data_IF_610493238647
#
_entry.id   IF_610493238647
#
_cell.length_a   1.000
_cell.length_b   1.000
_cell.length_c   1.000
_cell.angle_alpha   90.00
_cell.angle_beta   90.00
_cell.angle_gamma   90.00
#
_symmetry.space_group_name_H-M   'P 1'
#
loop_
_entity.id
_entity.type
_entity.pdbx_description
1 polymer ?
#
# COMPACT_ATOMS: atom_id res chain seq x y z
N UNK A 1 -24.08 75.66 3.08
CA UNK A 1 -24.78 74.51 3.40
C UNK A 1 -24.24 73.80 2.42
N UNK A 2 -23.04 73.53 1.67
CA UNK A 2 -23.16 72.70 0.36
C UNK A 2 -22.17 71.38 1.01
N UNK A 3 -21.71 71.07 2.31
CA UNK A 3 -20.50 70.63 2.31
C UNK A 3 -20.83 68.86 2.67
N UNK A 4 -22.13 68.51 2.86
CA UNK A 4 -23.17 67.44 3.82
C UNK A 4 -23.41 66.52 2.31
N UNK A 5 -24.03 67.33 1.15
CA UNK A 5 -24.46 65.98 0.59
C UNK A 5 -23.35 65.38 -0.54
N UNK A 6 -22.04 66.29 -1.00
CA UNK A 6 -21.16 65.47 -1.27
C UNK A 6 -20.23 64.23 -0.32
N UNK A 7 -20.75 64.29 0.60
CA UNK A 7 -20.01 63.05 1.03
C UNK A 7 -20.96 61.72 1.52
N UNK A 8 -22.38 62.17 1.23
CA UNK A 8 -23.02 61.17 1.25
C UNK A 8 -23.42 60.55 -0.37
N UNK A 9 -22.76 61.43 -1.09
CA UNK A 9 -22.66 60.39 -2.75
C UNK A 9 -21.58 59.98 -2.72
N UNK A 10 -19.94 60.40 -2.32
CA UNK A 10 -18.87 59.54 -2.33
C UNK A 10 -19.41 58.31 -1.39
N UNK A 11 -19.83 58.29 -0.15
CA UNK A 11 -20.10 56.85 0.21
C UNK A 11 -21.46 56.13 -0.45
N UNK A 12 -22.22 56.65 -1.52
CA UNK A 12 -22.95 55.82 -2.01
C UNK A 12 -21.68 55.18 -3.10
N UNK A 13 -21.27 55.73 -3.63
CA UNK A 13 -20.57 55.28 -4.95
C UNK A 13 -19.17 54.26 -4.42
N UNK A 14 -18.78 54.29 -3.17
CA UNK A 14 -17.85 53.57 -2.21
C UNK A 14 -18.80 52.36 -2.12
N UNK A 15 -19.82 52.31 -1.59
CA UNK A 15 -20.93 50.99 -1.54
C UNK A 15 -21.09 50.32 -2.76
N UNK A 16 -21.44 51.05 -3.93
CA UNK A 16 -21.73 50.50 -5.54
C UNK A 16 -20.35 49.78 -5.96
N UNK A 17 -19.46 50.53 -6.18
CA UNK A 17 -17.86 50.05 -6.40
C UNK A 17 -18.08 49.01 -5.28
N UNK A 18 -17.86 49.00 -4.07
CA UNK A 18 -17.94 47.49 -3.16
C UNK A 18 -18.29 46.37 -3.88
N UNK A 19 -19.90 46.36 -3.91
CA UNK A 19 -20.98 45.41 -4.53
C UNK A 19 -20.21 45.00 -5.74
N UNK A 20 -19.78 45.84 -6.77
CA UNK A 20 -19.37 45.32 -8.14
C UNK A 20 -18.19 44.44 -8.00
N UNK A 21 -17.41 45.21 -7.13
CA UNK A 21 -16.18 44.35 -7.07
C UNK A 21 -16.18 42.95 -6.41
N UNK A 22 -17.37 42.57 -5.48
CA UNK A 22 -17.48 41.41 -4.88
C UNK A 22 -17.95 40.56 -6.04
N UNK A 23 -18.91 41.33 -7.10
CA UNK A 23 -19.53 40.52 -7.35
C UNK A 23 -18.57 39.87 -8.70
N UNK A 24 -17.94 40.95 -9.29
CA UNK A 24 -16.69 40.47 -10.01
C UNK A 24 -16.02 39.06 -9.13
N UNK A 25 -15.56 39.37 -8.05
CA UNK A 25 -14.63 38.45 -7.58
C UNK A 25 -15.32 37.06 -7.43
N UNK A 26 -16.92 37.17 -7.02
CA UNK A 26 -17.35 35.95 -7.54
C UNK A 26 -17.42 35.34 -8.39
N UNK A 27 -17.60 36.11 -9.42
CA UNK A 27 -17.66 35.70 -10.75
C UNK A 27 -16.36 34.91 -11.22
N UNK A 28 -15.07 35.75 -10.78
CA UNK A 28 -13.66 35.15 -10.97
C UNK A 28 -13.64 33.84 -10.18
N UNK A 29 -13.87 33.86 -9.22
CA UNK A 29 -13.70 32.58 -8.05
C UNK A 29 -14.74 31.35 -9.27
N UNK A 30 -15.58 31.48 -9.28
CA UNK A 30 -16.67 30.73 -10.01
C UNK A 30 -16.14 29.95 -11.44
N UNK A 31 -15.08 31.19 -12.25
CA UNK A 31 -14.48 30.71 -13.08
C UNK A 31 -13.39 29.82 -12.93
N UNK A 32 -12.75 30.34 -12.37
CA UNK A 32 -11.53 29.79 -11.53
C UNK A 32 -11.43 28.44 -10.82
N UNK A 33 -12.57 28.19 -10.05
CA UNK A 33 -12.72 26.43 -9.60
C UNK A 33 -13.48 25.83 -10.70
N UNK A 34 -14.23 26.13 -11.81
CA UNK A 34 -14.16 25.39 -13.39
C UNK A 34 -13.01 25.14 -13.98
N UNK A 35 -12.19 26.20 -14.26
CA UNK A 35 -11.21 25.54 -14.42
C UNK A 35 -10.20 24.69 -13.88
N UNK A 36 -10.18 24.53 -12.94
CA UNK A 36 -9.21 24.39 -12.09
C UNK A 36 -9.42 23.08 -12.13
N UNK A 37 -11.56 22.36 -11.82
CA UNK A 37 -11.70 21.16 -11.97
C UNK A 37 -11.40 21.25 -13.34
N UNK A 38 -11.75 20.93 -14.74
CA UNK A 38 -11.30 20.71 -16.08
C UNK A 38 -9.58 19.98 -15.85
N UNK A 39 -8.66 20.81 -15.27
CA UNK A 39 -7.77 20.67 -15.35
C UNK A 39 -7.54 19.36 -14.24
N UNK A 40 -8.19 19.22 -13.24
CA UNK A 40 -7.67 18.38 -12.40
C UNK A 40 -8.70 16.52 -13.05
N UNK A 41 -9.25 16.64 -14.08
CA UNK A 41 -10.21 15.77 -14.60
C UNK A 41 -8.96 15.17 -15.80
N UNK A 42 -8.57 16.00 -16.39
CA UNK A 42 -7.51 15.97 -17.16
C UNK A 42 -6.37 15.31 -16.93
N UNK A 43 -5.94 16.00 -15.76
CA UNK A 43 -4.41 15.36 -15.10
C UNK A 43 -5.23 13.54 -14.68
N UNK A 44 -6.33 13.52 -14.36
CA UNK A 44 -6.76 11.94 -13.74
C UNK A 44 -6.60 11.19 -14.88
N UNK A 45 -6.83 11.38 -15.88
CA UNK A 45 -6.93 10.69 -17.41
C UNK A 45 -5.61 10.12 -17.45
N UNK A 46 -4.59 11.01 -17.32
CA UNK A 46 -2.63 10.91 -17.54
C UNK A 46 -2.24 10.03 -16.38
N UNK A 47 -2.77 10.68 -14.81
CA UNK A 47 -2.60 9.86 -13.86
C UNK A 47 -2.71 9.75 -12.88
N UNK A 48 -3.72 8.42 -12.97
CA UNK A 48 -5.03 8.54 -11.49
C UNK A 48 -4.13 8.33 -10.41
N UNK A 49 -3.08 8.58 -10.07
CA UNK A 49 -2.52 8.54 -8.46
C UNK A 49 -1.26 9.61 -8.19
N UNK A 50 -2.22 11.20 -9.36
CA UNK A 50 -1.63 12.05 -9.13
C UNK A 50 -2.48 13.21 -8.17
N UNK A 51 -2.75 14.43 -8.30
CA UNK A 51 -3.18 15.53 -7.61
C UNK A 51 -4.73 14.85 -6.78
N UNK A 52 -5.40 14.19 -8.00
CA UNK A 52 -7.01 14.21 -8.05
C UNK A 52 -6.76 12.99 -6.23
N UNK A 53 -6.05 11.25 -6.78
CA UNK A 53 -5.80 10.70 -5.78
C UNK A 53 -5.15 11.13 -4.20
N UNK A 54 -4.22 12.59 -4.36
CA UNK A 54 -4.16 12.93 -2.96
C UNK A 54 -4.79 13.83 -2.53
N UNK A 55 -5.66 14.30 -2.96
CA UNK A 55 -6.69 15.06 -2.52
C UNK A 55 -7.91 14.49 -1.79
N UNK A 56 -8.09 13.29 -2.56
CA UNK A 56 -9.24 11.97 -1.99
C UNK A 56 -8.54 11.81 -0.84
N UNK A 57 -7.29 11.01 -1.16
CA UNK A 57 -6.69 10.29 -0.22
C UNK A 57 -5.93 11.21 1.49
N UNK A 58 -6.18 12.39 1.42
CA UNK A 58 -5.92 13.45 2.48
C UNK A 58 -7.33 13.86 3.02
N UNK A 59 -8.44 13.53 2.39
CA UNK A 59 -9.49 13.49 2.96
C UNK A 59 -9.91 12.15 3.64
N UNK A 60 -10.03 11.20 2.59
CA UNK A 60 -9.85 10.01 3.59
C UNK A 60 -9.00 9.48 4.62
N UNK A 61 -7.99 10.61 4.92
CA UNK A 61 -7.36 10.06 6.03
C UNK A 61 -7.95 9.86 7.61
N UNK A 62 -8.92 10.78 7.36
CA UNK A 62 -9.97 10.69 9.00
C UNK A 62 -11.22 9.29 8.42
N UNK A 63 -11.37 9.01 7.22
CA UNK A 63 -12.23 7.92 6.98
C UNK A 63 -11.98 6.78 7.17
N UNK A 64 -10.44 5.95 7.26
CA UNK A 64 -10.69 4.89 7.26
C UNK A 64 -10.59 4.53 9.04
N UNK A 65 -11.03 4.05 9.02
CA UNK A 65 -11.43 3.43 9.75
C UNK A 65 -10.39 2.48 10.44
N UNK A 66 -10.22 2.58 11.81
CA UNK A 66 -9.35 1.55 12.56
C UNK A 66 -7.84 1.55 12.42
N UNK A 67 -7.06 2.20 13.31
CA UNK A 67 -6.70 1.56 14.08
C UNK A 67 -7.23 0.07 15.38
N UNK A 68 -6.97 -0.96 14.43
CA UNK A 68 -8.14 -2.24 14.59
C UNK A 68 -6.98 -2.64 15.81
N UNK A 69 -8.46 -2.36 17.23
CA UNK A 69 -7.83 -3.05 18.49
C UNK A 69 -7.23 -4.43 18.04
N UNK A 70 -6.26 -5.10 18.85
CA UNK A 70 -5.55 -5.90 19.07
C UNK A 70 -7.20 -7.60 19.13
N UNK A 71 -8.05 -6.87 19.72
CA UNK A 71 -8.55 -8.04 19.86
C UNK A 71 -10.10 -8.31 19.10
N UNK A 72 -9.77 -7.09 17.78
CA UNK A 72 -10.32 -7.34 16.64
C UNK A 72 -9.60 -8.21 15.27
N UNK A 73 -8.77 -7.67 15.33
CA UNK A 73 -7.95 -8.44 14.81
C UNK A 73 -7.57 -10.09 14.71
N UNK A 74 -7.79 -10.39 16.09
CA UNK A 74 -7.92 -11.95 16.64
C UNK A 74 -9.58 -12.42 15.71
N UNK A 75 -10.65 -12.07 15.92
CA UNK A 75 -11.84 -11.63 15.03
C UNK A 75 -11.68 -11.82 13.77
N UNK A 76 -10.77 -10.95 12.84
CA UNK A 76 -10.33 -10.90 11.78
C UNK A 76 -9.73 -11.93 11.26
N UNK A 77 -8.77 -12.57 12.03
CA UNK A 77 -8.01 -13.68 11.76
C UNK A 77 -8.85 -14.99 12.07
N UNK A 78 -9.88 -14.90 12.84
CA UNK A 78 -10.71 -15.89 12.77
C UNK A 78 -11.92 -16.02 11.68
N UNK A 79 -12.43 -14.89 11.58
CA UNK A 79 -13.11 -14.86 10.14
C UNK A 79 -12.49 -15.44 8.86
N UNK A 80 -11.56 -14.54 8.86
CA UNK A 80 -10.98 -14.51 7.32
C UNK A 80 -9.61 -16.02 7.49
N UNK A 81 -9.44 -16.31 8.28
CA UNK A 81 -8.47 -17.55 8.36
C UNK A 81 -8.68 -18.57 8.80
N UNK A 82 -9.37 -18.67 9.90
CA UNK A 82 -10.85 -20.01 10.55
C UNK A 82 -11.81 -20.07 9.83
N UNK A 83 -12.56 -19.42 9.31
CA UNK A 83 -13.52 -19.08 8.24
C UNK A 83 -13.50 -19.89 7.04
N UNK A 84 -12.03 -20.08 7.03
CA UNK A 84 -11.91 -20.80 5.52
C UNK A 84 -11.72 -22.55 6.16
N UNK A 85 -12.63 -22.44 5.93
CA UNK A 85 -13.10 -24.26 5.34
C UNK A 85 -11.62 -24.83 4.92
N UNK A 86 -11.23 -25.59 5.58
CA UNK A 86 -10.28 -26.25 5.06
C UNK A 86 -9.45 -26.22 3.87
N UNK A 87 -8.59 -25.67 3.46
CA UNK A 87 -7.93 -25.51 2.01
C UNK A 87 -7.85 -26.94 1.46
N UNK A 88 -8.51 -27.08 0.85
CA UNK A 88 -8.88 -28.48 0.11
C UNK A 88 -7.44 -28.78 -0.39
N UNK A 89 -6.30 -29.65 0.52
CA UNK A 89 -4.51 -29.50 -0.49
C UNK A 89 -4.91 -29.72 -1.83
N UNK A 90 -4.74 -28.59 -2.35
CA UNK A 90 -4.58 -28.57 -4.16
C UNK A 90 -3.17 -29.36 -4.26
N UNK A 91 -3.31 -30.18 -5.10
CA UNK A 91 -1.46 -30.68 -5.35
C UNK A 91 -1.33 -29.31 -6.20
N UNK A 92 0.12 -29.19 -6.01
CA UNK A 92 1.15 -28.04 -7.04
C UNK A 92 0.76 -28.34 -8.69
N UNK A 93 0.67 -28.02 -9.63
CA UNK A 93 0.62 -28.36 -10.55
C UNK A 93 2.10 -27.91 -11.32
N UNK A 94 2.64 -29.17 -12.00
CA UNK A 94 3.93 -29.22 -12.01
C UNK A 94 4.40 -27.81 -13.00
N UNK A 95 3.51 -27.44 -14.04
CA UNK A 95 3.57 -25.21 -14.37
C UNK A 95 4.15 -24.76 -12.99
N UNK A 96 3.17 -24.48 -12.09
CA UNK A 96 3.50 -23.69 -10.62
C UNK A 96 5.20 -24.54 -10.06
N UNK A 97 5.45 -25.72 -10.13
CA UNK A 97 6.79 -25.95 -9.66
C UNK A 97 7.64 -25.21 -10.70
N UNK A 98 7.34 -25.78 -11.97
CA UNK A 98 8.83 -25.13 -12.81
C UNK A 98 8.84 -23.36 -12.72
N UNK A 99 7.67 -22.24 -12.62
CA UNK A 99 7.54 -21.20 -12.42
C UNK A 99 8.40 -20.55 -10.91
N UNK A 100 8.11 -21.14 -9.88
CA UNK A 100 8.46 -21.30 -9.09
C UNK A 100 10.21 -21.66 -8.75
N UNK A 101 10.85 -22.51 -9.51
CA UNK A 101 11.95 -23.06 -9.17
C UNK A 101 12.54 -22.21 -10.07
N UNK A 102 11.72 -21.52 -11.17
CA UNK A 102 12.81 -20.63 -12.43
C UNK A 102 13.28 -18.91 -11.42
N UNK A 103 12.45 -19.07 -10.78
CA UNK A 103 12.29 -17.62 -9.77
C UNK A 103 12.69 -17.57 -8.71
N UNK A 104 13.53 -18.94 -7.93
CA UNK A 104 14.30 -18.60 -7.04
C UNK A 104 15.23 -18.40 -7.52
N UNK A 105 15.75 -16.75 -6.59
CA UNK A 105 17.12 -16.10 -6.75
C UNK A 105 18.47 -16.91 -6.02
N UNK A 106 19.69 -17.11 -7.22
CA UNK A 106 20.90 -17.75 -6.63
C UNK A 106 21.97 -16.93 -6.07
N UNK A 107 22.49 -16.80 -4.95
CA UNK A 107 23.57 -16.01 -4.42
C UNK A 107 22.87 -15.93 -3.48
N UNK A 108 21.69 -16.26 -3.11
CA UNK A 108 20.95 -16.08 -1.16
C UNK A 108 21.96 -17.00 -0.11
N UNK A 109 21.88 -16.41 0.95
CA UNK A 109 22.34 -17.53 2.19
C UNK A 109 21.18 -18.40 2.40
N UNK A 110 21.83 -19.96 2.22
CA UNK A 110 20.96 -20.72 2.64
C UNK A 110 20.23 -20.61 4.40
N UNK A 111 18.96 -21.26 4.52
CA UNK A 111 18.94 -21.67 5.80
C UNK A 111 19.87 -22.74 7.42
N UNK A 112 19.22 -22.80 8.35
CA UNK A 112 19.88 -23.78 9.21
C UNK A 112 19.94 -25.22 8.43
N UNK A 113 19.23 -25.24 7.24
CA UNK A 113 19.67 -26.48 6.72
C UNK A 113 20.75 -27.25 5.66
N UNK A 114 21.35 -25.58 5.66
CA UNK A 114 22.19 -25.12 4.70
C UNK A 114 22.20 -25.75 3.21
N UNK A 115 21.29 -25.70 2.84
CA UNK A 115 20.69 -26.50 1.39
C UNK A 115 20.41 -24.96 0.53
N UNK A 116 21.36 -24.38 -0.36
CA UNK A 116 21.75 -23.38 -1.14
C UNK A 116 20.46 -23.20 -2.51
N UNK A 117 19.92 -22.14 -3.03
CA UNK A 117 18.85 -22.14 -3.58
C UNK A 117 19.69 -22.42 -5.25
N UNK A 118 20.73 -23.04 -5.53
CA UNK A 118 21.56 -23.43 -6.67
C UNK A 118 20.82 -25.37 -6.42
N UNK A 119 21.09 -25.90 -5.28
CA UNK A 119 21.02 -27.21 -5.21
C UNK A 119 19.86 -27.10 -5.12
N UNK A 120 18.74 -26.41 -5.06
CA UNK A 120 17.24 -26.72 -4.93
C UNK A 120 16.77 -26.34 -6.85
N UNK A 121 17.64 -25.21 -7.20
CA UNK A 121 17.26 -25.93 -8.83
C UNK A 121 17.35 -26.64 -9.52
N UNK A 122 18.89 -27.33 -9.11
CA UNK A 122 19.87 -28.73 -9.62
C UNK A 122 18.37 -29.35 -9.38
N UNK A 123 18.08 -29.82 -8.19
CA UNK A 123 17.50 -31.17 -8.14
C UNK A 123 15.86 -30.37 -8.45
N UNK A 124 15.42 -29.71 -9.15
CA UNK A 124 14.17 -29.37 -9.27
C UNK A 124 14.49 -29.85 -10.88
N UNK A 125 15.39 -29.58 -11.77
CA UNK A 125 15.86 -30.24 -13.02
C UNK A 125 16.05 -31.57 -13.45
N UNK A 126 16.74 -32.30 -12.05
CA UNK A 126 16.98 -33.47 -11.93
C UNK A 126 16.37 -34.12 -11.65
N UNK A 127 15.49 -33.72 -10.98
CA UNK A 127 14.68 -34.66 -9.87
C UNK A 127 13.29 -34.28 -10.15
N UNK A 128 12.91 -33.35 -11.05
CA UNK A 128 11.81 -32.44 -10.83
C UNK A 128 10.31 -33.28 -10.76
N UNK A 129 10.50 -34.53 -10.41
CA UNK A 129 8.83 -34.99 -10.08
C UNK A 129 9.07 -35.41 -8.61
N UNK A 130 10.13 -36.33 -8.13
CA UNK A 130 10.19 -36.75 -6.83
C UNK A 130 10.22 -35.09 -5.94
N UNK A 131 10.46 -33.87 -6.13
CA UNK A 131 10.57 -33.16 -5.24
C UNK A 131 9.03 -32.69 -5.11
N UNK A 132 8.24 -32.70 -6.69
CA UNK A 132 6.66 -32.51 -6.29
C UNK A 132 5.81 -33.04 -5.81
N UNK A 133 6.27 -34.53 -5.73
CA UNK A 133 5.68 -35.42 -4.89
C UNK A 133 5.73 -35.34 -3.17
N UNK A 134 7.14 -34.96 -3.17
CA UNK A 134 7.30 -34.60 -1.55
C UNK A 134 6.63 -33.06 -1.25
N UNK A 135 6.53 -32.00 -2.06
CA UNK A 135 6.13 -30.90 -1.61
C UNK A 135 4.64 -31.02 -1.24
N UNK A 136 4.22 -31.76 -2.51
CA UNK A 136 2.39 -31.47 -2.34
C UNK A 136 2.13 -32.77 -0.81
N UNK A 137 3.02 -33.95 -0.56
CA UNK A 137 2.83 -34.96 0.29
C UNK A 137 3.13 -34.18 1.69
N UNK A 138 3.84 -33.27 1.38
CA UNK A 138 3.69 -32.34 2.71
C UNK A 138 2.69 -30.92 3.10
N UNK A 139 1.89 -30.90 2.05
CA UNK A 139 0.98 -30.01 1.77
C UNK A 139 -0.60 -30.80 1.93
N UNK A 140 -0.61 -31.90 1.79
CA UNK A 140 -1.60 -32.45 2.46
C UNK A 140 -1.73 -33.16 4.27
N UNK A 141 -0.76 -33.50 4.19
CA UNK A 141 -0.36 -33.69 5.64
C UNK A 141 -0.13 -32.74 6.39
N UNK A 142 0.32 -31.52 5.91
CA UNK A 142 0.00 -30.44 6.40
C UNK A 142 1.17 -30.15 7.68
N UNK A 143 1.69 -31.34 7.61
CA UNK A 143 3.54 -31.12 7.93
C UNK A 143 4.31 -31.07 7.88
N UNK A 144 5.32 -29.79 8.80
CA UNK A 144 6.32 -29.44 7.85
C UNK A 144 7.62 -29.97 8.63
N UNK A 145 9.18 -30.33 8.28
CA UNK A 145 9.78 -30.13 9.24
C UNK A 145 10.28 -28.74 10.60
N UNK A 146 10.77 -29.42 11.47
CA UNK A 146 10.73 -28.00 12.18
C UNK A 146 11.76 -27.12 12.40
N UNK A 147 13.04 -28.17 11.42
CA UNK A 147 13.77 -26.90 10.85
C UNK A 147 13.73 -25.96 10.40
N UNK A 148 12.98 -26.27 9.11
CA UNK A 148 12.16 -25.08 8.13
C UNK A 148 11.83 -24.05 8.91
N UNK A 149 11.60 -24.30 10.18
CA UNK A 149 10.36 -23.44 10.71
C UNK A 149 11.58 -22.32 11.78
N UNK A 150 12.40 -23.18 11.76
CA UNK A 150 13.40 -21.85 12.12
C UNK A 150 14.59 -21.25 11.65
N UNK A 151 14.90 -20.33 12.52
CA UNK A 151 15.37 -19.30 11.56
C UNK A 151 16.76 -18.69 12.73
N UNK A 152 17.93 -18.25 11.94
CA UNK A 152 19.11 -17.51 12.54
C UNK A 152 18.69 -16.62 11.93
N UNK A 153 18.33 -15.48 13.94
CA UNK A 153 17.96 -14.26 13.48
C UNK A 153 19.13 -13.23 13.09
N UNK A 154 19.72 -12.47 12.02
CA UNK A 154 20.57 -11.69 11.94
C UNK A 154 19.97 -10.32 11.63
N UNK A 155 20.63 -9.33 12.82
CA UNK A 155 20.21 -8.54 13.19
C UNK A 155 21.03 -6.99 12.29
N UNK A 156 20.74 -6.86 11.12
CA UNK A 156 21.59 -5.66 9.94
C UNK A 156 21.15 -4.47 10.38
N UNK A 157 21.71 -3.52 10.94
CA UNK A 157 21.66 -1.95 11.57
C UNK A 157 21.27 -1.45 10.30
N UNK A 158 20.26 -0.92 10.35
CA UNK A 158 19.25 0.26 9.16
C UNK A 158 20.15 1.18 8.89
N UNK A 159 20.85 1.74 9.93
CA UNK A 159 21.57 3.23 9.78
C UNK A 159 23.28 3.11 10.75
N UNK A 160 24.09 3.77 10.64
CA UNK A 160 25.25 3.73 11.52
C UNK A 160 24.79 3.78 12.74
N UNK A 161 24.30 4.43 13.30
CA UNK A 161 24.26 4.88 14.54
C UNK A 161 23.32 3.64 15.38
N UNK A 162 24.07 2.58 15.80
CA UNK A 162 23.83 1.76 16.95
C UNK A 162 23.08 2.06 17.80
N UNK A 163 22.69 1.06 18.73
CA UNK A 163 21.96 1.51 20.34
C UNK A 163 20.21 0.82 20.17
N UNK A 164 19.26 1.34 19.58
CA UNK A 164 17.73 1.47 19.84
C UNK A 164 17.81 -0.25 19.33
N UNK A 165 16.99 -1.23 19.47
CA UNK A 165 16.45 -2.49 18.72
C UNK A 165 15.59 -1.71 17.49
N UNK A 166 14.52 -0.56 17.52
CA UNK A 166 14.20 -0.09 16.42
C UNK A 166 15.33 0.15 15.11
N UNK A 167 16.15 0.44 15.11
CA UNK A 167 17.32 0.71 14.11
C UNK A 167 18.06 -0.64 13.54
N UNK A 168 17.86 -2.39 13.52
CA UNK A 168 18.03 -2.99 13.39
C UNK A 168 16.74 -3.39 12.12
N UNK A 169 17.46 -4.46 11.38
CA UNK A 169 16.23 -5.12 10.59
C UNK A 169 16.60 -6.84 11.11
N UNK A 170 15.36 -7.02 11.85
CA UNK A 170 15.71 -8.38 12.28
C UNK A 170 15.31 -9.25 10.27
N UNK A 171 16.40 -10.33 9.89
CA UNK A 171 16.64 -10.80 8.83
C UNK A 171 16.10 -12.22 9.23
#
# INVERSE_FOLDING_TARGET
MTKKCGNDEKKLQAKENYKERKKELRKLIVISKREHWHKLCNELNNDVWGEGYRIVVKGVKHLVPYDIPLSSKGTFYRIVVKGVKHLVPYDIPLSEKKKATYNIKTGKAPGMDAIPPEAIKETAKTNGQWLLQVMNGLLKVQRFPVEWKAAKVLLIPKEVKLGKPKVYRPL
#
